data_IF_178584096248
#
_entry.id   IF_178584096248
#
_cell.length_a   1.000
_cell.length_b   1.000
_cell.length_c   1.000
_cell.angle_alpha   90.00
_cell.angle_beta   90.00
_cell.angle_gamma   90.00
#
_symmetry.space_group_name_H-M   'P 1'
#
loop_
_entity.id
_entity.type
_entity.pdbx_description
1 polymer ?
#
# COMPACT_ATOMS: atom_id res chain seq x y z
N UNK A 1 24.88 -61.65 16.79
CA UNK A 1 23.22 -61.29 16.81
C UNK A 1 22.16 -60.56 17.09
N UNK A 2 22.99 -59.69 17.92
CA UNK A 2 21.56 -58.43 18.84
C UNK A 2 22.03 -56.70 18.04
N UNK A 3 22.33 -56.63 16.97
CA UNK A 3 22.69 -55.09 16.48
C UNK A 3 21.70 -55.03 15.57
N UNK A 4 21.15 -56.02 15.06
CA UNK A 4 20.43 -55.52 13.56
C UNK A 4 18.88 -55.38 13.91
N UNK A 5 18.24 -55.78 15.15
CA UNK A 5 17.39 -55.77 15.43
C UNK A 5 16.76 -54.41 16.06
N UNK A 6 17.95 -53.47 16.59
CA UNK A 6 18.06 -52.20 17.08
C UNK A 6 17.49 -51.44 15.93
N UNK A 7 18.26 -51.51 14.56
CA UNK A 7 18.24 -50.84 13.49
C UNK A 7 16.37 -50.93 12.47
N UNK A 8 15.94 -52.21 13.05
CA UNK A 8 14.68 -52.54 11.97
C UNK A 8 13.94 -51.53 12.90
N UNK A 9 13.91 -51.54 14.57
CA UNK A 9 13.00 -50.82 15.37
C UNK A 9 13.03 -48.89 15.29
N UNK A 10 14.23 -48.55 14.56
CA UNK A 10 14.36 -46.86 14.30
C UNK A 10 13.64 -46.54 13.04
N UNK A 11 13.71 -47.34 12.38
CA UNK A 11 13.01 -47.52 11.04
C UNK A 11 12.00 -47.27 10.61
N UNK A 12 10.94 -48.43 11.52
CA UNK A 12 9.48 -48.14 11.44
C UNK A 12 8.59 -46.93 12.13
N UNK A 13 9.89 -46.58 13.52
CA UNK A 13 9.18 -45.59 14.08
C UNK A 13 9.02 -44.40 13.37
N UNK A 14 10.13 -43.64 11.92
CA UNK A 14 10.02 -42.74 10.67
C UNK A 14 9.11 -42.93 10.12
N UNK A 15 8.79 -43.56 9.85
CA UNK A 15 7.34 -44.31 8.87
C UNK A 15 6.16 -43.81 9.09
N UNK A 16 5.60 -44.27 10.79
CA UNK A 16 4.68 -43.88 11.20
C UNK A 16 4.21 -42.04 11.67
N UNK A 17 5.24 -41.12 11.59
CA UNK A 17 5.74 -39.98 11.79
C UNK A 17 5.20 -39.12 10.38
N UNK A 18 5.08 -39.94 9.23
CA UNK A 18 4.71 -39.09 7.80
C UNK A 18 3.38 -39.43 7.64
N UNK A 19 2.45 -40.20 8.22
CA UNK A 19 1.06 -40.58 7.94
C UNK A 19 0.34 -39.51 8.41
N UNK A 20 0.31 -38.73 9.46
CA UNK A 20 -0.70 -37.94 9.99
C UNK A 20 -0.82 -36.54 9.59
N UNK A 21 -0.08 -36.14 8.63
CA UNK A 21 -0.30 -34.76 7.81
C UNK A 21 -1.55 -34.51 6.97
N UNK A 22 -2.10 -36.33 6.93
CA UNK A 22 -2.80 -36.13 5.63
C UNK A 22 -4.90 -36.10 6.51
N UNK A 23 -5.00 -35.88 7.14
CA UNK A 23 -6.49 -35.91 7.29
C UNK A 23 -6.64 -34.16 8.31
N UNK A 24 -7.18 -33.63 7.55
CA UNK A 24 -8.53 -32.85 8.26
C UNK A 24 -8.27 -31.86 9.05
N UNK A 25 -7.95 -30.78 9.79
CA UNK A 25 -8.05 -29.90 10.58
C UNK A 25 -9.50 -29.36 10.48
N UNK A 26 -9.55 -29.98 12.14
CA UNK A 26 -10.85 -28.97 13.02
C UNK A 26 -11.31 -29.76 14.32
N UNK A 27 -11.76 -31.28 14.15
CA UNK A 27 -12.16 -31.73 15.22
C UNK A 27 -11.30 -32.37 16.17
N UNK A 28 -10.05 -32.00 16.18
CA UNK A 28 -9.14 -33.15 16.79
C UNK A 28 -8.80 -32.47 18.49
N UNK A 29 -9.42 -31.26 18.60
CA UNK A 29 -8.97 -30.30 19.90
C UNK A 29 -9.71 -30.10 20.90
N UNK A 30 -10.92 -30.42 20.88
CA UNK A 30 -12.15 -30.42 22.10
C UNK A 30 -11.46 -31.36 22.66
N UNK A 31 -11.32 -32.23 22.20
CA UNK A 31 -11.33 -34.02 22.54
C UNK A 31 -10.09 -34.09 23.89
N UNK A 32 -8.87 -33.06 24.02
CA UNK A 32 -7.89 -32.92 25.86
C UNK A 32 -8.40 -32.29 26.64
N UNK A 33 -9.54 -31.46 26.26
CA UNK A 33 -10.49 -31.02 27.46
C UNK A 33 -11.31 -32.27 28.18
N UNK A 34 -12.18 -32.91 27.27
CA UNK A 34 -13.48 -33.69 27.49
C UNK A 34 -12.86 -35.06 28.18
N UNK A 35 -11.52 -35.48 27.27
CA UNK A 35 -10.45 -36.74 28.44
C UNK A 35 -10.01 -36.85 29.39
N UNK A 36 -9.49 -34.93 29.60
CA UNK A 36 -9.18 -34.84 31.12
C UNK A 36 -10.50 -34.41 31.74
N UNK A 37 -11.16 -34.43 31.48
CA UNK A 37 -12.51 -34.05 32.53
C UNK A 37 -13.29 -35.59 32.95
N UNK A 38 -13.10 -36.43 31.99
CA UNK A 38 -13.18 -37.74 32.11
C UNK A 38 -12.36 -39.09 33.01
N UNK A 39 -11.10 -38.38 32.74
CA UNK A 39 -10.17 -38.86 34.06
C UNK A 39 -9.97 -38.44 34.70
N UNK A 40 -10.39 -37.16 35.48
CA UNK A 40 -10.39 -36.32 36.31
C UNK A 40 -11.44 -37.17 37.32
N UNK A 41 -12.98 -37.38 36.26
CA UNK A 41 -14.16 -37.74 37.16
C UNK A 41 -14.07 -39.36 37.47
N UNK A 42 -13.00 -39.94 36.63
CA UNK A 42 -12.65 -41.18 37.42
C UNK A 42 -11.57 -41.07 38.46
N UNK A 43 -10.71 -40.57 38.44
CA UNK A 43 -9.63 -40.66 39.64
C UNK A 43 -10.66 -40.20 40.45
N UNK A 44 -11.61 -39.24 40.86
CA UNK A 44 -12.39 -39.17 41.96
C UNK A 44 -13.54 -40.06 42.19
N UNK A 45 -13.99 -40.66 42.02
CA UNK A 45 -14.62 -42.15 41.61
C UNK A 45 -13.67 -43.37 42.74
N UNK A 46 -12.67 -43.35 41.99
CA UNK A 46 -11.52 -44.34 42.83
C UNK A 46 -10.28 -43.70 43.95
N UNK A 47 -10.34 -42.38 44.55
CA UNK A 47 -10.02 -42.20 45.00
C UNK A 47 -10.32 -42.43 46.92
N UNK A 48 -9.18 -43.26 47.38
CA UNK A 48 -8.68 -43.38 49.07
C UNK A 48 -8.93 -41.99 49.35
N UNK A 49 -10.12 -41.91 51.08
CA UNK A 49 -10.17 -40.53 51.59
C UNK A 49 -8.99 -40.14 51.99
N UNK A 50 -7.49 -40.78 52.00
CA UNK A 50 -6.40 -40.56 52.88
C UNK A 50 -5.16 -39.77 52.36
N UNK A 51 -5.79 -40.38 50.83
CA UNK A 51 -4.09 -38.85 50.21
C UNK A 51 -4.56 -38.45 49.35
N UNK A 52 -5.31 -36.84 49.76
CA UNK A 52 -5.90 -35.87 48.26
C UNK A 52 -4.77 -35.58 47.44
N UNK A 53 -3.47 -35.28 47.69
CA UNK A 53 -2.51 -33.79 46.84
C UNK A 53 -2.22 -33.87 45.31
N UNK A 54 -2.86 -35.03 44.27
CA UNK A 54 -2.74 -35.35 43.12
C UNK A 54 -3.35 -34.08 42.04
N UNK A 55 -5.11 -34.05 42.27
CA UNK A 55 -5.54 -33.38 41.66
C UNK A 55 -5.66 -31.98 41.76
N UNK A 56 -5.25 -30.73 42.46
CA UNK A 56 -4.67 -29.70 42.50
C UNK A 56 -3.58 -29.23 41.48
N UNK A 57 -2.69 -29.93 41.39
CA UNK A 57 -1.24 -29.71 40.46
C UNK A 57 -1.92 -30.21 39.21
N UNK A 58 -2.88 -30.70 38.69
CA UNK A 58 -2.66 -31.16 37.31
C UNK A 58 -3.97 -30.30 36.54
N UNK A 59 -5.29 -29.80 37.67
CA UNK A 59 -5.92 -28.70 37.39
C UNK A 59 -5.15 -26.79 37.07
N UNK A 60 -3.80 -26.97 37.41
CA UNK A 60 -3.11 -26.14 37.40
C UNK A 60 -2.32 -26.12 36.25
N UNK A 61 -1.98 -27.39 35.90
CA UNK A 61 -1.67 -27.20 34.38
C UNK A 61 -2.23 -27.39 33.35
N UNK A 62 -3.57 -28.10 33.63
CA UNK A 62 -4.88 -27.86 32.68
C UNK A 62 -5.06 -25.93 32.59
N UNK A 63 -5.71 -25.79 33.49
CA UNK A 63 -5.63 -24.55 33.12
C UNK A 63 -4.86 -23.35 32.79
N UNK A 64 -3.19 -23.68 33.01
CA UNK A 64 -2.10 -23.06 31.89
C UNK A 64 -2.26 -23.50 30.54
N UNK A 65 -2.37 -24.84 30.34
CA UNK A 65 -2.74 -24.79 28.94
C UNK A 65 -4.06 -24.40 28.51
N UNK A 66 -5.16 -24.68 28.40
CA UNK A 66 -6.47 -23.71 28.23
C UNK A 66 -6.03 -21.67 28.17
N UNK A 67 -5.14 -21.56 28.80
CA UNK A 67 -4.60 -20.06 28.84
C UNK A 67 -3.75 -19.80 27.74
N UNK A 68 -3.14 -20.82 27.46
CA UNK A 68 -1.94 -20.80 26.39
C UNK A 68 -2.66 -21.35 25.07
N UNK A 69 -3.94 -22.17 24.96
CA UNK A 69 -4.84 -22.57 23.83
C UNK A 69 -5.57 -21.36 23.44
N UNK A 70 -6.01 -20.73 24.66
CA UNK A 70 -6.99 -19.52 24.62
C UNK A 70 -5.74 -18.57 23.34
N UNK A 71 -4.91 -18.19 23.88
CA UNK A 71 -3.62 -17.22 23.37
C UNK A 71 -3.39 -17.54 21.96
N UNK A 72 -3.41 -18.93 21.48
CA UNK A 72 -3.23 -19.52 20.20
C UNK A 72 -4.61 -19.00 19.37
N UNK A 73 -5.56 -19.18 20.04
CA UNK A 73 -6.93 -19.18 19.29
C UNK A 73 -7.32 -17.71 19.13
N UNK A 74 -6.58 -16.68 19.75
CA UNK A 74 -6.71 -14.85 19.85
C UNK A 74 -6.19 -14.70 18.26
N UNK A 75 -4.81 -15.47 18.89
CA UNK A 75 -3.67 -14.89 17.93
C UNK A 75 -3.57 -15.05 16.25
N UNK A 76 -4.39 -16.70 16.21
CA UNK A 76 -5.49 -16.93 14.92
C UNK A 76 -6.75 -16.20 14.18
N UNK A 77 -7.62 -16.21 15.52
CA UNK A 77 -8.23 -14.93 15.06
C UNK A 77 -8.07 -13.52 14.49
N UNK A 78 -6.49 -12.87 15.26
CA UNK A 78 -5.90 -11.84 15.09
C UNK A 78 -5.27 -12.01 13.38
N UNK A 79 -4.73 -13.31 13.13
CA UNK A 79 -4.03 -13.16 11.54
C UNK A 79 -5.62 -13.29 10.65
N UNK A 80 -6.71 -14.13 10.79
CA UNK A 80 -7.78 -13.51 10.33
C UNK A 80 -8.49 -11.82 9.87
N UNK A 81 -8.11 -11.41 10.89
CA UNK A 81 -8.66 -10.01 10.82
C UNK A 81 -7.46 -9.24 10.26
N UNK A 82 -6.61 -9.24 10.51
CA UNK A 82 -4.76 -8.55 9.22
C UNK A 82 -5.30 -9.52 7.66
N UNK A 83 -6.01 -10.84 7.63
CA UNK A 83 -6.31 -11.48 6.28
C UNK A 83 -7.56 -10.36 5.63
N UNK A 84 -8.40 -10.05 6.79
CA UNK A 84 -9.47 -9.30 6.16
C UNK A 84 -9.40 -7.92 5.49
N UNK A 85 -8.02 -7.49 6.31
CA UNK A 85 -7.87 -6.44 6.28
C UNK A 85 -7.02 -5.79 5.14
N UNK A 86 -6.39 -6.65 4.74
CA UNK A 86 -5.80 -6.69 3.34
C UNK A 86 -6.43 -6.75 2.51
N UNK A 87 -7.40 -7.51 2.48
CA UNK A 87 -8.35 -7.99 1.27
C UNK A 87 -9.25 -6.46 1.05
N UNK A 88 -9.33 -6.07 2.08
CA UNK A 88 -10.51 -4.98 2.32
C UNK A 88 -9.69 -3.38 1.51
N UNK A 89 -8.52 -3.48 1.94
CA UNK A 89 -6.93 -2.34 1.36
C UNK A 89 -6.75 -2.78 -0.22
N UNK A 90 -6.93 -4.05 -0.68
CA UNK A 90 -6.70 -4.61 -2.03
C UNK A 90 -8.27 -4.07 -2.86
N UNK A 91 -8.95 -4.36 -2.32
CA UNK A 91 -10.58 -4.57 -2.96
C UNK A 91 -10.34 -2.72 -2.89
N UNK A 92 -9.90 -2.06 -2.03
CA UNK A 92 -10.65 -0.29 -2.23
C UNK A 92 -9.17 0.46 -3.21
N UNK A 93 -7.83 -0.62 -2.96
CA UNK A 93 -6.73 0.21 -4.61
C UNK A 93 -7.28 -0.37 -5.91
N UNK A 94 -8.18 -1.46 -5.40
CA UNK A 94 -8.31 -1.96 -7.06
C UNK A 94 -9.13 -0.75 -7.95
N UNK A 95 -10.47 -0.72 -6.90
CA UNK A 95 -11.13 0.12 -7.63
C UNK A 95 -10.90 1.69 -7.69
N UNK A 96 -9.54 2.40 -7.69
CA UNK A 96 -8.66 3.30 -7.69
C UNK A 96 -8.42 3.52 -9.08
N UNK A 97 -8.16 2.27 -9.89
CA UNK A 97 -7.28 2.03 -11.01
C UNK A 97 -8.51 2.84 -11.76
N UNK A 98 -7.71 3.80 -13.03
CA UNK A 98 -8.42 4.81 -13.44
C UNK A 98 -8.79 5.96 -13.35
N UNK A 99 -9.09 6.13 -12.04
CA UNK A 99 -9.67 7.38 -11.36
C UNK A 99 -8.64 7.96 -11.03
N UNK A 100 -8.88 9.22 -11.24
CA UNK A 100 -8.19 10.83 -10.56
C UNK A 100 -7.97 10.83 -9.13
N UNK A 101 -7.04 10.63 -8.37
CA UNK A 101 -6.68 10.91 -7.03
C UNK A 101 -5.39 11.92 -6.63
N UNK A 102 -6.06 12.01 -5.76
CA UNK A 102 -4.92 13.30 -5.11
C UNK A 102 -3.81 12.87 -3.87
N UNK A 103 -2.71 12.20 -4.03
CA UNK A 103 -1.77 11.68 -3.18
C UNK A 103 -1.15 12.89 -2.29
N UNK A 104 -0.93 12.42 -0.64
CA UNK A 104 -0.10 13.23 -0.52
C UNK A 104 1.48 12.75 -0.63
N UNK A 105 2.19 13.78 -1.40
CA UNK A 105 3.31 13.24 -1.25
C UNK A 105 4.40 14.48 -1.49
N UNK A 106 5.58 14.55 -0.75
CA UNK A 106 6.88 15.06 -1.17
C UNK A 106 7.98 15.24 -2.39
N UNK A 107 7.40 13.88 -2.96
CA UNK A 107 8.67 13.29 -3.79
C UNK A 107 8.55 14.20 -4.76
N UNK A 108 9.44 14.35 -6.09
CA UNK A 108 9.14 15.07 -7.88
C UNK A 108 10.25 14.00 -7.97
N UNK A 109 9.81 13.18 -9.08
CA UNK A 109 10.88 12.55 -9.76
C UNK A 109 11.01 13.26 -11.52
N UNK A 110 12.09 13.57 -11.48
CA UNK A 110 12.84 14.57 -13.06
C UNK A 110 13.31 12.75 -13.66
N UNK A 111 12.83 12.97 -15.15
CA UNK A 111 12.73 11.99 -15.98
C UNK A 111 13.09 12.47 -17.59
N UNK A 112 14.66 12.15 -17.91
CA UNK A 112 14.38 12.96 -19.72
C UNK A 112 13.94 14.60 -18.87
N UNK A 113 15.01 15.13 -18.01
CA UNK A 113 15.20 16.12 -17.97
C UNK A 113 13.43 17.32 -17.26
N UNK A 114 12.71 15.96 -17.72
CA UNK A 114 11.11 16.73 -17.33
C UNK A 114 10.31 16.14 -15.66
N UNK A 115 9.90 17.50 -15.06
CA UNK A 115 9.24 17.15 -13.94
C UNK A 115 7.70 17.05 -14.35
N UNK A 116 6.88 16.44 -13.20
CA UNK A 116 5.66 16.32 -13.29
C UNK A 116 4.76 17.14 -12.46
N UNK A 117 4.24 18.37 -12.42
CA UNK A 117 3.43 19.21 -11.68
C UNK A 117 3.05 18.38 -10.62
N UNK A 118 3.15 19.29 -9.28
CA UNK A 118 2.90 19.09 -8.08
C UNK A 118 1.80 20.04 -7.46
N UNK A 119 0.72 19.84 -6.24
CA UNK A 119 -0.19 21.02 -5.80
C UNK A 119 0.20 20.90 -4.53
N UNK A 120 -0.39 21.75 -3.83
CA UNK A 120 -0.53 22.31 -2.87
C UNK A 120 -1.21 23.14 -2.78
N UNK A 121 -2.21 23.02 -1.15
CA UNK A 121 -3.49 23.71 -0.57
C UNK A 121 -2.90 24.57 0.50
N UNK A 122 -3.13 25.56 0.37
CA UNK A 122 -3.05 26.92 1.48
C UNK A 122 -4.21 26.78 2.42
N UNK A 123 -4.06 26.58 3.65
CA UNK A 123 -5.45 27.36 4.83
C UNK A 123 -5.81 28.54 4.78
N UNK A 124 -4.58 29.30 4.50
CA UNK A 124 -5.28 30.59 4.51
C UNK A 124 -4.40 31.31 3.53
N UNK A 125 -4.38 32.90 3.35
CA UNK A 125 -3.60 33.72 2.44
C UNK A 125 -1.95 33.85 2.52
N UNK A 126 -1.27 34.01 1.78
CA UNK A 126 -0.33 34.18 2.07
C UNK A 126 0.77 35.15 1.42
N UNK A 127 1.40 36.10 1.80
CA UNK A 127 2.21 37.12 1.71
C UNK A 127 3.50 36.43 0.68
N UNK A 128 3.68 35.54 1.28
CA UNK A 128 5.50 35.13 0.89
C UNK A 128 5.48 33.17 0.71
N UNK A 129 5.07 32.96 -0.50
CA UNK A 129 5.22 31.96 -0.76
C UNK A 129 6.75 30.97 -1.44
N UNK A 130 7.19 29.80 -0.51
CA UNK A 130 8.45 29.52 -1.53
C UNK A 130 8.50 27.96 -1.13
N UNK A 131 8.59 27.45 -2.86
CA UNK A 131 8.87 26.18 -2.86
C UNK A 131 10.61 25.84 -2.62
N UNK A 132 10.68 24.79 -1.90
CA UNK A 132 12.13 24.57 -1.88
C UNK A 132 12.29 22.92 -2.09
N UNK A 133 13.00 22.49 -3.05
CA UNK A 133 13.57 20.93 -3.84
C UNK A 133 14.63 21.09 -3.54
N UNK A 134 15.16 19.56 -2.37
CA UNK A 134 15.86 18.83 -2.25
C UNK A 134 16.29 18.06 -3.27
N UNK A 135 17.25 17.82 -3.45
CA UNK A 135 17.99 16.33 -3.94
C UNK A 135 18.59 15.13 -2.83
N UNK A 136 18.88 14.28 -3.39
CA UNK A 136 18.45 12.84 -2.67
C UNK A 136 19.54 12.87 -1.61
N UNK A 137 20.47 13.75 -1.25
CA UNK A 137 21.56 13.64 -0.11
C UNK A 137 20.52 14.24 0.81
N UNK A 138 19.60 15.80 0.85
CA UNK A 138 19.02 16.62 1.46
C UNK A 138 19.53 18.02 0.90
N UNK A 139 20.50 18.05 0.63
CA UNK A 139 21.03 19.51 -0.24
C UNK A 139 19.93 20.18 -0.82
N UNK A 140 19.76 21.48 -0.67
CA UNK A 140 18.98 22.07 -1.14
C UNK A 140 19.66 22.87 -2.72
N UNK A 141 18.84 22.27 -3.59
CA UNK A 141 18.58 22.17 -5.50
C UNK A 141 18.38 23.69 -5.88
N UNK A 142 16.99 24.31 -5.18
CA UNK A 142 16.52 25.11 -5.80
C UNK A 142 15.81 25.67 -4.67
N UNK A 143 15.88 26.93 -4.79
CA UNK A 143 14.26 27.90 -3.87
C UNK A 143 13.54 28.56 -5.43
N UNK A 144 12.36 28.47 -5.51
CA UNK A 144 11.43 29.15 -6.47
C UNK A 144 10.38 30.33 -5.47
N UNK A 145 10.59 31.59 -5.46
CA UNK A 145 9.70 32.50 -4.16
C UNK A 145 7.97 32.38 -5.71
N UNK A 146 7.46 32.01 -4.70
CA UNK A 146 5.92 32.00 -5.48
C UNK A 146 5.38 33.42 -4.87
N UNK A 147 5.98 33.97 -4.28
CA UNK A 147 5.06 35.23 -3.90
C UNK A 147 4.17 35.26 -3.06
N UNK A 148 3.10 36.04 -2.90
CA UNK A 148 1.51 36.36 -2.20
C UNK A 148 1.03 35.11 -2.83
N UNK A 149 0.34 34.44 -2.36
CA UNK A 149 -0.89 33.20 -2.94
C UNK A 149 -1.70 33.69 -2.23
N UNK A 150 -3.28 33.54 -2.34
CA UNK A 150 -4.70 33.53 -1.83
C UNK A 150 -4.41 31.90 -1.20
N UNK A 151 -5.64 31.81 -0.61
CA UNK A 151 -5.73 30.31 0.18
C UNK A 151 -6.52 29.51 -1.20
N UNK A 152 -6.71 28.38 -0.84
CA UNK A 152 -7.11 27.28 -1.89
C UNK A 152 -5.69 26.64 -2.46
N UNK A 153 -5.92 25.66 -3.61
CA UNK A 153 -5.37 24.97 -4.40
C UNK A 153 -4.52 25.41 -5.31
N UNK A 154 -3.02 25.31 -5.32
CA UNK A 154 -2.27 25.92 -6.56
C UNK A 154 -0.95 24.61 -6.59
N UNK A 155 -0.32 25.53 -7.73
CA UNK A 155 0.35 23.94 -8.58
C UNK A 155 1.05 24.80 -9.03
N UNK A 156 2.51 23.90 -8.57
CA UNK A 156 3.75 24.16 -9.26
C UNK A 156 4.40 23.16 -9.87
N UNK A 157 5.24 23.73 -10.84
CA UNK A 157 6.16 22.38 -12.00
C UNK A 157 7.54 23.26 -11.62
N UNK A 158 8.39 21.92 -11.64
CA UNK A 158 10.09 22.48 -11.54
C UNK A 158 10.39 22.35 -12.98
N UNK A 159 11.37 23.26 -13.26
CA UNK A 159 12.32 23.32 -14.22
C UNK A 159 12.84 21.60 -14.57
N UNK A 160 13.20 21.51 -13.57
CA UNK A 160 14.22 20.47 -13.58
C UNK A 160 16.02 20.97 -13.16
N UNK A 161 16.04 22.78 -12.95
CA UNK A 161 17.42 23.44 -12.58
C UNK A 161 17.45 23.74 -11.45
N UNK A 162 18.97 23.81 -11.31
CA UNK A 162 19.38 23.90 -9.38
C UNK A 162 19.32 25.71 -9.74
N UNK A 163 19.45 25.80 -8.43
CA UNK A 163 20.22 27.42 -8.18
C UNK A 163 20.99 28.59 -9.05
N UNK A 164 22.06 27.16 -9.42
CA UNK A 164 23.10 27.99 -10.67
C UNK A 164 22.58 28.05 -12.08
N UNK A 165 21.52 27.46 -12.35
CA UNK A 165 21.15 27.54 -13.69
C UNK A 165 21.06 25.73 -14.43
N UNK A 166 22.01 24.87 -13.53
CA UNK A 166 22.16 23.68 -14.47
C UNK A 166 21.52 22.52 -14.12
N UNK A 167 21.10 21.55 -15.56
CA UNK A 167 20.38 20.48 -15.20
C UNK A 167 20.62 19.63 -14.14
N UNK A 168 18.92 19.27 -13.47
CA UNK A 168 19.58 17.95 -12.48
C UNK A 168 19.33 16.86 -12.36
N UNK A 169 20.57 15.46 -12.88
CA UNK A 169 20.18 14.17 -13.27
C UNK A 169 18.89 13.69 -12.68
N UNK A 170 18.27 12.82 -13.75
CA UNK A 170 17.36 11.88 -13.68
C UNK A 170 17.30 11.17 -12.67
N UNK A 171 16.11 11.43 -11.17
CA UNK A 171 15.80 11.17 -10.49
C UNK A 171 14.51 11.24 -9.57
N UNK A 172 15.02 10.78 -7.90
CA UNK A 172 13.70 11.19 -7.40
C UNK A 172 14.34 12.47 -5.74
N UNK A 173 13.38 13.42 -6.28
CA UNK A 173 13.84 14.78 -5.20
C UNK A 173 12.93 14.75 -4.55
N UNK A 174 12.86 15.88 -2.95
CA UNK A 174 12.23 16.11 -2.38
C UNK A 174 11.67 17.61 -2.62
N UNK A 175 10.80 17.78 -2.42
CA UNK A 175 9.56 19.47 -2.23
C UNK A 175 9.33 19.46 -0.78
N UNK A 176 9.33 20.72 -0.81
CA UNK A 176 8.56 21.48 0.38
C UNK A 176 7.98 22.50 0.11
N UNK A 177 7.10 23.11 0.87
CA UNK A 177 6.62 24.59 0.45
C UNK A 177 6.50 25.42 1.81
N UNK A 178 6.58 27.03 2.23
CA UNK A 178 7.05 27.63 3.20
C UNK A 178 6.01 28.36 2.81
N UNK A 179 5.24 28.71 3.32
CA UNK A 179 3.83 29.80 3.22
C UNK A 179 4.11 30.84 4.86
N UNK A 180 4.19 32.10 4.47
CA UNK A 180 3.63 33.00 5.49
C UNK A 180 2.94 34.28 4.93
N UNK A 181 2.58 34.62 6.16
CA UNK A 181 1.57 36.27 6.25
C UNK A 181 2.22 37.09 6.21
N UNK A 182 1.61 38.77 5.54
CA UNK A 182 3.19 39.42 6.44
C UNK A 182 3.42 39.60 7.47
N UNK A 183 2.92 39.01 8.56
CA UNK A 183 3.82 39.77 10.00
C UNK A 183 4.64 38.32 10.41
N UNK A 184 4.52 37.24 9.22
CA UNK A 184 5.87 36.05 9.06
C UNK A 184 5.49 35.09 10.12
N UNK A 185 3.94 35.10 10.60
CA UNK A 185 2.86 33.58 11.15
C UNK A 185 2.74 32.84 9.82
N UNK A 186 3.09 31.33 10.54
CA UNK A 186 3.40 30.68 9.58
C UNK A 186 1.51 30.21 8.97
N UNK A 187 1.77 29.64 7.51
CA UNK A 187 0.29 29.73 6.81
C UNK A 187 0.14 28.21 6.53
N UNK A 188 -1.04 27.06 7.32
CA UNK A 188 -0.27 25.87 6.99
C UNK A 188 -0.59 24.91 5.69
N UNK A 189 0.32 24.15 5.20
CA UNK A 189 0.36 24.02 3.71
C UNK A 189 0.10 22.40 3.89
N UNK A 190 -0.59 21.95 2.71
CA UNK A 190 -0.80 20.72 2.31
C UNK A 190 -0.68 20.51 1.33
N UNK A 191 0.24 19.28 1.15
CA UNK A 191 1.01 18.91 -0.06
C UNK A 191 0.49 17.62 -0.84
N UNK A 192 0.18 17.73 -1.48
CA UNK A 192 -0.03 16.35 -3.27
C UNK A 192 0.27 16.93 -4.11
N UNK A 193 0.11 15.30 -4.70
CA UNK A 193 -0.19 15.57 -6.14
C UNK A 193 -1.47 14.77 -6.91
N UNK A 194 -1.87 15.20 -7.83
CA UNK A 194 -3.04 14.79 -8.61
C UNK A 194 -2.37 13.56 -9.47
N UNK A 195 -2.98 12.73 -10.22
CA UNK A 195 -2.74 12.48 -11.49
C UNK A 195 -3.98 11.03 -11.02
N UNK A 196 -3.92 10.38 -12.25
CA UNK A 196 -4.59 9.30 -13.10
C UNK A 196 -3.97 7.97 -12.09
N UNK A 197 -4.57 6.70 -11.54
CA UNK A 197 -4.35 5.77 -11.35
C UNK A 197 -4.27 5.08 -12.31
N UNK A 198 -2.47 4.95 -12.97
CA UNK A 198 -2.47 3.88 -14.08
C UNK A 198 -2.19 2.40 -13.89
N UNK A 199 -2.33 2.05 -12.79
CA UNK A 199 -1.63 0.46 -12.40
C UNK A 199 -2.12 0.23 -10.71
N UNK A 200 -2.05 -0.80 -10.37
CA UNK A 200 -2.58 -1.15 -9.22
C UNK A 200 -1.40 -2.62 -9.05
N UNK A 201 -0.61 -2.91 -7.80
CA UNK A 201 -0.09 -3.60 -7.73
C UNK A 201 0.37 -4.17 -5.57
N UNK A 202 -0.06 -5.85 -5.70
CA UNK A 202 -0.31 -6.34 -4.70
C UNK A 202 0.81 -6.62 -4.01
N UNK A 203 2.42 -6.28 -3.91
CA UNK A 203 3.88 -6.65 -3.72
C UNK A 203 3.89 -6.26 -2.30
N UNK A 204 3.98 -7.30 -1.03
CA UNK A 204 4.29 -6.74 -0.09
C UNK A 204 2.88 -6.36 1.13
N UNK A 205 3.34 -5.62 1.94
CA UNK A 205 1.89 -5.69 3.38
C UNK A 205 0.86 -4.80 2.65
N UNK A 206 1.03 -3.84 1.83
CA UNK A 206 0.03 -2.56 1.76
C UNK A 206 0.24 -2.49 0.12
N UNK A 207 -1.20 -2.10 -0.55
CA UNK A 207 -1.15 -2.01 -1.95
C UNK A 207 -0.61 -1.05 -2.36
N UNK A 208 -0.07 -0.91 -3.86
CA UNK A 208 0.75 0.30 -4.31
C UNK A 208 -0.41 0.98 -5.37
N UNK A 209 -0.44 1.62 -5.56
CA UNK A 209 -1.03 2.47 -6.72
C UNK A 209 0.01 3.57 -7.43
N UNK A 210 0.04 3.08 -9.33
CA UNK A 210 1.13 4.30 -9.97
C UNK A 210 0.40 5.04 -10.35
N UNK A 211 1.18 6.36 -10.10
CA UNK A 211 0.63 7.59 -10.31
C UNK A 211 1.62 8.47 -11.17
N UNK A 212 1.29 8.77 -12.18
CA UNK A 212 2.58 9.35 -12.57
C UNK A 212 3.42 8.83 -13.19
N UNK A 213 4.14 7.89 -13.32
CA UNK A 213 4.94 6.69 -13.03
C UNK A 213 5.53 6.21 -11.69
N UNK A 214 5.17 6.56 -10.60
CA UNK A 214 5.28 6.33 -9.56
C UNK A 214 5.03 5.17 -9.00
N UNK A 215 5.31 4.09 -7.80
CA UNK A 215 4.49 3.60 -7.15
C UNK A 215 4.73 4.44 -5.87
N UNK A 216 3.02 4.16 -5.49
CA UNK A 216 2.96 5.01 -4.01
C UNK A 216 1.96 4.34 -3.52
N UNK A 217 2.41 4.15 -1.83
CA UNK A 217 1.38 3.33 -1.40
C UNK A 217 -0.41 3.70 -1.28
N UNK A 218 -0.95 3.27 -1.68
CA UNK A 218 -2.62 3.36 -1.44
C UNK A 218 -2.92 4.28 -0.12
N UNK A 219 -2.32 3.83 0.72
CA UNK A 219 -2.69 4.42 1.81
C UNK A 219 -2.78 6.07 1.80
N UNK A 220 -1.81 6.94 1.29
CA UNK A 220 -1.65 7.74 1.20
C UNK A 220 -2.05 9.12 -0.10
N UNK A 221 -3.30 7.98 -0.44
CA UNK A 221 -4.15 8.67 -1.38
C UNK A 221 -5.00 9.64 -0.18
N UNK A 222 -5.28 10.84 -0.55
CA UNK A 222 -5.77 11.87 0.33
C UNK A 222 -7.33 12.24 -0.01
N UNK A 223 -7.93 11.98 -1.12
CA UNK A 223 -9.17 12.28 -2.11
C UNK A 223 -8.92 11.46 -3.34
N UNK A 224 -10.18 11.66 -3.76
CA UNK A 224 -10.33 11.60 -5.55
C UNK A 224 -10.16 13.44 -5.73
N UNK A 225 -9.45 12.83 -7.33
CA UNK A 225 -9.45 14.12 -8.31
C UNK A 225 -10.23 14.17 -9.25
N UNK A 226 -10.50 15.70 -9.83
CA UNK A 226 -11.22 15.66 -11.11
C UNK A 226 -10.00 16.13 -12.28
N UNK A 227 -8.47 16.19 -12.02
CA UNK A 227 -8.20 16.82 -12.55
C UNK A 227 -7.88 16.09 -14.06
N UNK A 228 -8.38 14.98 -14.61
CA UNK A 228 -8.38 14.71 -16.37
C UNK A 228 -9.76 15.20 -16.46
N UNK A 229 -10.74 15.29 -16.20
CA UNK A 229 -11.86 15.78 -16.22
C UNK A 229 -11.75 17.61 -16.81
N UNK A 230 -10.88 17.85 -15.39
CA UNK A 230 -10.12 19.56 -16.13
C UNK A 230 -9.38 19.63 -17.24
N UNK A 231 -8.40 18.56 -17.55
CA UNK A 231 -7.61 18.75 -18.51
C UNK A 231 -7.91 18.22 -19.87
N UNK A 232 -9.24 17.76 -19.84
CA UNK A 232 -9.77 17.06 -21.21
C UNK A 232 -11.52 17.17 -21.33
N UNK A 233 -11.96 17.21 -20.39
CA UNK A 233 -13.56 17.10 -20.35
C UNK A 233 -13.95 17.94 -21.75
N UNK A 234 -13.21 19.05 -22.33
CA UNK A 234 -13.50 19.83 -23.53
C UNK A 234 -12.95 19.08 -24.82
N UNK A 235 -12.08 18.53 -24.41
CA UNK A 235 -11.17 17.78 -26.09
C UNK A 235 -12.15 16.94 -26.78
N UNK A 236 -12.54 17.18 -28.16
CA UNK A 236 -12.94 16.23 -28.94
C UNK A 236 -11.88 14.73 -29.10
N UNK A 237 -12.89 13.88 -28.58
CA UNK A 237 -12.23 12.86 -28.63
C UNK A 237 -11.60 12.27 -30.64
N UNK A 238 -10.48 11.74 -30.78
CA UNK A 238 -9.85 11.13 -31.41
C UNK A 238 -10.73 10.12 -32.03
N UNK A 239 -10.75 10.50 -33.11
CA UNK A 239 -11.60 9.60 -34.08
C UNK A 239 -11.32 7.98 -34.23
N UNK A 240 -11.63 7.12 -33.67
CA UNK A 240 -11.78 5.35 -33.81
C UNK A 240 -10.96 5.31 -34.77
N UNK A 241 -9.79 4.15 -34.50
CA UNK A 241 -8.78 3.74 -35.57
C UNK A 241 -9.71 3.28 -37.34
N UNK A 242 -11.29 2.87 -36.64
CA UNK A 242 -11.77 2.76 -37.90
C UNK A 242 -12.20 3.77 -38.42
N UNK A 243 -12.05 4.70 -37.98
CA UNK A 243 -13.21 5.76 -39.05
C UNK A 243 -11.52 6.92 -39.46
N UNK A 244 -10.42 6.26 -38.82
CA UNK A 244 -9.55 7.09 -39.47
C UNK A 244 -9.60 6.19 -40.77
N UNK A 245 -9.36 7.48 -41.86
CA UNK A 245 -9.59 7.48 -43.67
C UNK A 245 -8.33 6.72 -43.90
N UNK A 246 -7.87 6.02 -44.67
CA UNK A 246 -7.17 5.13 -44.76
C UNK A 246 -6.02 6.32 -45.42
N UNK A 247 -4.65 6.45 -45.09
CA UNK A 247 -3.48 7.23 -45.25
C UNK A 247 -3.66 7.68 -46.97
N UNK A 248 -4.00 6.65 -47.70
CA UNK A 248 -3.98 6.68 -49.77
C UNK A 248 -4.94 8.25 -49.75
N UNK A 249 -6.07 7.52 -49.00
CA UNK A 249 -6.94 8.67 -48.97
C UNK A 249 -7.25 10.05 -48.10
N UNK A 250 -6.27 10.30 -47.08
CA UNK A 250 -5.78 11.23 -46.56
C UNK A 250 -4.82 12.45 -47.82
N UNK A 251 -4.12 10.98 -48.33
CA UNK A 251 -2.97 12.16 -49.22
C UNK A 251 -4.00 12.57 -50.25
N UNK A 252 -4.78 12.21 -51.21
CA UNK A 252 -5.49 12.51 -52.24
C UNK A 252 -6.54 13.44 -51.82
N UNK A 253 -7.08 13.61 -50.36
CA UNK A 253 -8.09 15.25 -50.30
C UNK A 253 -6.68 15.98 -49.87
N UNK A 254 -5.30 15.77 -49.45
CA UNK A 254 -4.49 16.90 -48.95
C UNK A 254 -4.14 17.03 -50.46
N UNK A 255 -4.08 16.67 -51.46
CA UNK A 255 -3.35 16.67 -53.48
C UNK A 255 -4.86 17.58 -53.68
N UNK A 256 -6.49 16.64 -53.56
CA UNK A 256 -7.24 17.92 -54.09
C UNK A 256 -7.34 19.23 -53.20
N UNK A 257 -6.98 19.12 -52.23
CA UNK A 257 -7.51 20.49 -51.31
C UNK A 257 -6.20 21.62 -51.86
N UNK A 258 -5.35 21.12 -52.06
CA UNK A 258 -3.48 22.23 -53.00
C UNK A 258 -4.09 22.33 -54.34
N UNK A 259 -5.13 21.82 -55.18
CA UNK A 259 -5.38 21.71 -56.50
C UNK A 259 -6.62 22.79 -56.71
N UNK A 260 -7.44 23.62 -55.49
CA UNK A 260 -8.05 24.77 -55.71
C UNK A 260 -7.62 25.96 -54.88
N UNK A 261 -6.57 26.16 -55.17
CA UNK A 261 -5.61 27.07 -54.59
C UNK A 261 -5.40 27.89 -55.88
N UNK A 262 -5.07 27.48 -57.25
CA UNK A 262 -4.65 28.31 -58.44
C UNK A 262 -6.03 28.71 -59.06
#
# INVERSE_FOLDING_TARGET
MQASQVQQAITTAKSTQQNMTARGTADNRELGKQDFLNLLMTQLANQDPTDPMKPEQMMQQMASLGTVEQLQNLNAQTRQVIGLQKQIARASASSLLGRDVEVGSTSLSVQSGVTQPVSFKLQGDAERVAVHVFGTGGDLVRRVDLKAQGMGEHQFVWDGLDGDGDTMPDGNYRFDVVAKTAESGEVPVVISKAGMVAGVRFDGEQPLVKINGDWIVANKIMGMSNLSERRFGQATPLPLKEDLLPAATLVELQRRQLQVED
#
